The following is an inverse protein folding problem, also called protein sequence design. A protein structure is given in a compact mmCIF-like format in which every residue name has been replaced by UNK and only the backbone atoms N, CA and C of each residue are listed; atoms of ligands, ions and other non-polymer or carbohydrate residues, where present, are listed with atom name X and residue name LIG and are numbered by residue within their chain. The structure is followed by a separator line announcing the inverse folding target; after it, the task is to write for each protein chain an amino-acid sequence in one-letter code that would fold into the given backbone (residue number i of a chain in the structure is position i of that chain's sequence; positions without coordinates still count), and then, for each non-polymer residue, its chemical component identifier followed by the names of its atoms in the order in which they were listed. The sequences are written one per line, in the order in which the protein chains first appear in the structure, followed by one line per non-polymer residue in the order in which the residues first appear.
data_IF_517208213649
#
_entry.id   IF_517208213649
#
_cell.length_a   1.000
_cell.length_b   1.000
_cell.length_c   1.000
_cell.angle_alpha   90.00
_cell.angle_beta   90.00
_cell.angle_gamma   90.00
#
_symmetry.space_group_name_H-M   'P 1'
#
loop_
_entity.id
_entity.type
_entity.pdbx_description
1 polymer ?
#
# COMPACT_ATOMS: atom_id res chain seq x y z
N UNK A 1 -6.75 -6.61 -16.13
CA UNK A 1 -6.21 -7.08 -14.77
C UNK A 1 -7.19 -6.08 -14.33
N UNK A 2 -8.17 -6.83 -13.22
CA UNK A 2 -9.16 -5.37 -12.82
C UNK A 2 -8.97 -4.57 -11.72
N UNK A 3 -7.41 -4.47 -11.13
CA UNK A 3 -6.96 -3.74 -10.18
C UNK A 3 -7.91 -3.87 -8.73
N UNK A 4 -8.60 -4.95 -8.23
CA UNK A 4 -9.14 -5.22 -7.10
C UNK A 4 -8.27 -5.71 -6.15
N UNK A 5 -7.70 -5.35 -5.72
CA UNK A 5 -6.20 -6.13 -4.82
C UNK A 5 -6.96 -6.16 -3.37
N UNK A 6 -8.38 -5.52 -2.77
CA UNK A 6 -8.65 -5.97 -1.24
C UNK A 6 -9.83 -7.04 -1.63
N UNK A 7 -10.38 -7.18 -3.17
CA UNK A 7 -10.96 -7.91 -3.28
C UNK A 7 -10.62 -9.53 -3.50
N UNK A 8 -9.10 -9.12 -4.47
CA UNK A 8 -8.18 -10.28 -4.37
C UNK A 8 -7.37 -11.09 -3.17
N UNK A 9 -7.06 -10.16 -2.19
CA UNK A 9 -6.75 -10.45 -0.49
C UNK A 9 -8.10 -11.44 0.02
N UNK A 10 -9.23 -10.86 -0.22
CA UNK A 10 -10.45 -11.69 0.59
C UNK A 10 -10.53 -13.02 -0.27
N UNK A 11 -10.79 -13.29 -1.38
CA UNK A 11 -10.72 -14.87 -2.02
C UNK A 11 -9.38 -15.27 -1.58
N UNK A 12 -7.97 -14.90 -1.41
CA UNK A 12 -6.98 -15.43 -1.06
C UNK A 12 -7.10 -16.00 0.23
N UNK A 13 -7.56 -15.56 1.22
CA UNK A 13 -7.51 -15.71 2.65
C UNK A 13 -8.80 -16.44 2.51
N UNK A 14 -9.94 -16.60 1.89
CA UNK A 14 -10.79 -17.39 1.79
C UNK A 14 -10.26 -18.76 1.64
N UNK A 15 -9.65 -19.09 0.09
CA UNK A 15 -8.80 -20.20 -0.48
C UNK A 15 -7.86 -20.46 0.84
N UNK A 16 -6.87 -19.98 1.82
CA UNK A 16 -6.25 -20.28 2.52
C UNK A 16 -7.35 -21.08 3.98
N UNK A 17 -8.32 -19.98 4.63
CA UNK A 17 -8.86 -20.55 5.29
C UNK A 17 -9.68 -21.90 5.15
N UNK A 18 -10.46 -22.28 4.04
CA UNK A 18 -11.01 -23.52 3.73
C UNK A 18 -9.75 -24.38 3.16
N UNK A 19 -8.31 -24.24 2.79
CA UNK A 19 -7.02 -24.82 2.62
C UNK A 19 -6.99 -25.93 4.06
N UNK A 20 -6.95 -24.77 5.07
CA UNK A 20 -6.26 -25.25 6.54
C UNK A 20 -7.21 -25.78 7.35
N UNK A 21 -8.89 -25.61 6.70
CA UNK A 21 -10.24 -26.44 7.91
C UNK A 21 -10.86 -25.59 8.80
N UNK A 22 -10.15 -24.17 8.80
CA UNK A 22 -10.47 -23.80 9.69
C UNK A 22 -11.85 -23.10 10.27
N UNK A 23 -12.33 -22.78 11.47
CA UNK A 23 -13.86 -22.54 11.58
C UNK A 23 -13.86 -20.68 11.96
N UNK A 24 -12.88 -20.32 10.68
CA UNK A 24 -12.89 -18.93 10.73
C UNK A 24 -13.88 -18.47 9.21
N UNK A 25 -14.34 -16.84 9.53
CA UNK A 25 -14.65 -16.32 7.85
C UNK A 25 -14.05 -15.26 7.48
N UNK A 26 -13.56 -15.57 6.47
CA UNK A 26 -13.37 -14.29 5.90
C UNK A 26 -13.65 -12.58 5.92
N UNK A 27 -13.33 -11.71 6.50
CA UNK A 27 -13.77 -10.48 6.25
C UNK A 27 -14.19 -10.17 5.09
N UNK A 28 -15.28 -9.47 4.70
CA UNK A 28 -15.20 -8.92 3.60
C UNK A 28 -14.44 -7.40 2.57
N UNK A 29 -13.97 -7.17 1.78
CA UNK A 29 -13.14 -6.19 1.20
C UNK A 29 -13.32 -4.58 1.66
N UNK A 30 -14.68 -4.86 2.53
CA UNK A 30 -15.29 -3.21 3.11
C UNK A 30 -14.71 -3.12 4.25
N UNK A 31 -14.26 -4.23 5.05
CA UNK A 31 -14.09 -4.64 6.27
C UNK A 31 -12.53 -4.52 6.43
N UNK A 32 -11.76 -5.35 5.24
CA UNK A 32 -10.34 -5.02 5.18
C UNK A 32 -9.90 -3.59 4.85
N UNK A 33 -10.56 -2.61 4.19
CA UNK A 33 -10.69 -1.24 3.34
C UNK A 33 -10.78 -0.13 5.08
N UNK A 34 -11.84 -0.51 5.70
CA UNK A 34 -11.85 -0.14 7.40
C UNK A 34 -10.96 0.40 8.17
N UNK A 35 -11.08 -1.56 8.55
CA UNK A 35 -9.45 -1.29 9.45
C UNK A 35 -8.09 -1.02 9.08
N UNK A 36 -7.97 -1.17 7.71
CA UNK A 36 -6.39 -0.27 7.04
C UNK A 36 -5.97 0.94 7.44
N UNK A 37 -7.49 2.27 7.39
CA UNK A 37 -7.00 3.31 7.84
C UNK A 37 -6.74 3.21 9.63
N UNK A 38 -6.71 1.79 9.87
CA UNK A 38 -6.14 1.64 11.63
C UNK A 38 -5.11 1.03 11.93
N UNK A 39 -4.59 0.65 10.73
CA UNK A 39 -3.27 -0.31 10.73
C UNK A 39 -2.26 0.35 10.85
N UNK A 40 -1.28 0.16 12.30
CA UNK A 40 -0.12 0.75 12.02
C UNK A 40 0.97 -0.14 11.47
N UNK A 41 1.30 0.80 10.38
CA UNK A 41 2.78 -0.66 9.53
C UNK A 41 3.98 0.14 10.04
N UNK A 42 4.56 -0.34 11.60
CA UNK A 42 5.67 -0.24 11.74
C UNK A 42 6.77 -0.77 10.30
N UNK A 43 7.41 0.45 9.75
CA UNK A 43 8.59 0.61 9.01
C UNK A 43 9.94 -0.05 10.25
N UNK A 44 10.38 -1.39 10.17
CA UNK A 44 11.58 -1.61 11.13
C UNK A 44 12.47 -1.44 10.39
N UNK A 45 13.49 -0.65 10.24
CA UNK A 45 15.02 -0.09 10.28
C UNK A 45 15.82 -1.26 11.04
N UNK A 46 16.66 -2.38 10.55
CA UNK A 46 17.83 -2.87 10.68
C UNK A 46 18.61 -1.90 11.22
N UNK A 47 19.13 -2.17 12.19
CA UNK A 47 20.75 -0.96 13.08
C UNK A 47 21.41 -2.21 12.22
N UNK A 48 22.58 -1.74 11.58
CA UNK A 48 24.13 -2.48 11.24
C UNK A 48 24.69 -1.24 11.97
N UNK A 49 25.58 -2.38 12.33
CA UNK A 49 27.11 -1.28 12.15
C UNK A 49 28.13 -0.90 11.57
N UNK A 50 28.21 -1.87 10.19
CA UNK A 50 28.78 -2.09 9.32
C UNK A 50 28.42 -0.77 8.02
N UNK A 51 29.11 -0.31 7.25
CA UNK A 51 28.74 0.83 6.41
C UNK A 51 27.86 -0.35 5.37
N UNK A 52 27.03 0.62 4.49
CA UNK A 52 25.93 0.00 3.48
C UNK A 52 25.73 0.84 2.53
N UNK A 53 25.40 0.65 1.23
CA UNK A 53 25.57 1.20 0.42
C UNK A 53 23.45 1.07 -0.01
N UNK A 54 23.34 2.05 0.13
CA UNK A 54 21.55 2.82 -0.16
C UNK A 54 21.51 3.07 -1.43
N UNK A 55 20.98 2.28 -2.20
CA UNK A 55 20.16 2.80 -3.74
C UNK A 55 18.58 4.11 -3.00
N UNK A 56 19.02 5.08 -4.01
CA UNK A 56 17.73 6.06 -3.84
C UNK A 56 17.01 5.99 -4.78
N UNK A 57 15.79 5.47 -4.63
CA UNK A 57 14.42 6.29 -6.34
C UNK A 57 13.57 6.91 -5.72
N UNK A 58 13.12 7.37 -6.92
CA UNK A 58 12.04 8.18 -6.57
C UNK A 58 10.60 8.18 -7.33
N UNK A 59 9.56 7.24 -7.06
CA UNK A 59 8.50 6.78 -7.72
C UNK A 59 7.29 7.37 -7.78
N UNK A 60 6.40 7.98 -8.71
CA UNK A 60 4.63 9.06 -8.79
C UNK A 60 4.19 8.16 -8.31
N UNK A 61 3.45 8.95 -7.31
CA UNK A 61 2.22 8.04 -6.70
C UNK A 61 1.15 8.76 -7.25
N UNK A 62 0.30 8.47 -8.17
CA UNK A 62 -1.23 8.99 -8.24
C UNK A 62 -2.06 8.41 -7.39
N UNK A 63 -2.70 10.03 -6.76
CA UNK A 63 -3.76 9.63 -5.65
C UNK A 63 -5.32 9.70 -6.06
N UNK A 64 -6.21 8.38 -6.15
CA UNK A 64 -7.63 8.27 -6.54
C UNK A 64 -8.09 8.29 -5.14
N UNK A 65 -9.10 9.17 -5.59
CA UNK A 65 -9.88 10.20 -4.56
C UNK A 65 -11.02 10.68 -4.91
N UNK A 66 -11.55 12.05 -4.33
CA UNK A 66 -12.75 12.27 -4.73
C UNK A 66 -12.55 13.15 -6.02
N UNK A 67 -11.52 13.92 -5.95
CA UNK A 67 -11.14 14.47 -7.53
C UNK A 67 -11.21 14.07 -8.41
N UNK A 68 -11.05 12.72 -8.44
CA UNK A 68 -10.93 11.59 -9.52
C UNK A 68 -12.71 11.34 -10.28
N UNK A 69 -13.40 10.97 -9.05
CA UNK A 69 -14.69 10.84 -9.71
C UNK A 69 -15.47 11.78 -9.96
N UNK A 70 -15.52 12.69 -9.29
CA UNK A 70 -16.30 13.92 -9.14
C UNK A 70 -15.86 14.87 -9.87
N UNK A 71 -14.58 15.11 -10.60
CA UNK A 71 -14.55 15.39 -11.78
C UNK A 71 -15.18 14.78 -13.32
N UNK A 72 -15.11 13.49 -13.39
CA UNK A 72 -16.02 12.45 -13.98
C UNK A 72 -17.76 12.68 -14.13
N UNK A 73 -18.04 12.98 -13.25
CA UNK A 73 -19.66 12.88 -13.34
C UNK A 73 -20.20 14.54 -12.64
N UNK A 74 -19.15 15.57 -12.48
CA UNK A 74 -19.55 16.40 -11.81
C UNK A 74 -18.84 17.47 -12.73
N UNK A 75 -18.13 17.41 -13.46
CA UNK A 75 -17.10 18.52 -14.80
C UNK A 75 -15.96 19.13 -13.01
N UNK A 76 -15.10 20.24 -13.34
CA UNK A 76 -14.25 19.99 -12.71
C UNK A 76 -14.50 21.29 -11.34
N UNK A 77 -14.43 20.64 -10.49
CA UNK A 77 -14.51 20.96 -8.98
C UNK A 77 -13.29 20.75 -8.29
N UNK A 78 -12.61 19.35 -8.16
CA UNK A 78 -11.29 19.57 -7.40
C UNK A 78 -10.39 18.66 -8.09
N UNK A 79 -8.99 19.21 -7.89
CA UNK A 79 -7.77 19.07 -8.72
C UNK A 79 -7.53 17.36 -8.48
N UNK A 80 -7.19 16.99 -9.47
CA UNK A 80 -6.03 15.28 -9.06
C UNK A 80 -5.07 15.81 -8.69
N UNK A 81 -4.82 14.40 -7.56
CA UNK A 81 -2.94 14.60 -6.53
C UNK A 81 -2.49 13.73 -7.13
N UNK A 82 -1.14 14.15 -7.36
CA UNK A 82 -0.11 12.82 -7.27
C UNK A 82 1.19 13.38 -6.42
N UNK A 83 1.68 12.32 -6.04
CA UNK A 83 2.75 12.50 -4.87
C UNK A 83 3.88 11.88 -4.97
N UNK A 84 5.25 12.26 -4.48
CA UNK A 84 6.59 12.02 -5.04
C UNK A 84 6.77 10.85 -3.83
N UNK A 85 6.86 9.77 -3.82
CA UNK A 85 7.69 8.92 -2.82
C UNK A 85 8.92 8.75 -3.02
N UNK A 86 9.74 9.01 -2.37
CA UNK A 86 11.02 8.42 -2.10
C UNK A 86 12.07 7.30 -1.50
N UNK A 87 12.34 6.28 -2.13
CA UNK A 87 12.37 4.98 -1.45
C UNK A 87 14.31 5.25 -1.12
N UNK A 88 14.24 4.89 -0.21
CA UNK A 88 16.16 4.27 0.16
C UNK A 88 15.91 2.58 0.68
N UNK A 89 17.06 2.16 -0.26
CA UNK A 89 16.83 0.47 -0.15
C UNK A 89 18.13 -0.14 0.13
N UNK A 90 18.55 -0.94 0.34
CA UNK A 90 19.70 -1.65 1.07
C UNK A 90 20.26 -2.54 -0.46
N UNK A 91 20.73 -2.23 -1.12
CA UNK A 91 21.50 -2.66 -2.47
C UNK A 91 21.54 -4.76 -1.98
N UNK A 92 21.61 -4.99 -1.08
CA UNK A 92 22.69 -6.23 -0.36
C UNK A 92 21.14 -7.09 -0.04
N UNK A 93 20.34 -6.53 0.22
CA UNK A 93 19.31 -7.09 1.04
C UNK A 93 17.93 -6.65 0.52
N UNK A 94 17.91 -5.76 -0.23
CA UNK A 94 17.02 -5.25 -0.51
C UNK A 94 15.61 -5.06 0.00
N UNK A 95 16.15 -4.45 1.57
CA UNK A 95 15.39 -4.23 2.60
C UNK A 95 15.00 -2.46 2.52
N UNK A 96 14.26 -1.85 2.69
CA UNK A 96 13.36 -0.65 3.21
C UNK A 96 14.05 -0.07 4.21
N UNK A 97 15.29 1.17 3.83
CA UNK A 97 15.52 1.56 4.93
C UNK A 97 14.86 3.09 5.30
N UNK A 98 14.57 4.12 4.40
CA UNK A 98 13.93 4.76 4.22
C UNK A 98 12.82 4.85 3.67
N UNK A 99 11.71 6.01 4.15
CA UNK A 99 10.68 6.37 3.19
C UNK A 99 10.32 7.88 3.32
N UNK A 100 10.24 8.76 2.48
CA UNK A 100 9.61 10.14 2.85
C UNK A 100 8.23 10.36 1.23
N UNK A 101 7.49 11.06 1.44
CA UNK A 101 6.89 11.53 1.00
C UNK A 101 6.37 12.88 1.08
N UNK A 102 6.91 13.72 0.23
CA UNK A 102 6.90 15.33 -0.27
C UNK A 102 5.32 15.70 -0.64
N UNK A 103 4.79 16.65 0.00
CA UNK A 103 3.28 16.85 0.23
C UNK A 103 2.80 17.71 -1.32
#
# INVERSE_FOLDING_TARGET
MYHLPLRGTEGFISSLIDLMKLPLACPDYSTLSRRWEKVVVGITRSQTTSSRHIVIDSTGIKVYGEGEWKVRQHGYSKRRTWRKLHLGVDESTEALESGGMRQ
#
